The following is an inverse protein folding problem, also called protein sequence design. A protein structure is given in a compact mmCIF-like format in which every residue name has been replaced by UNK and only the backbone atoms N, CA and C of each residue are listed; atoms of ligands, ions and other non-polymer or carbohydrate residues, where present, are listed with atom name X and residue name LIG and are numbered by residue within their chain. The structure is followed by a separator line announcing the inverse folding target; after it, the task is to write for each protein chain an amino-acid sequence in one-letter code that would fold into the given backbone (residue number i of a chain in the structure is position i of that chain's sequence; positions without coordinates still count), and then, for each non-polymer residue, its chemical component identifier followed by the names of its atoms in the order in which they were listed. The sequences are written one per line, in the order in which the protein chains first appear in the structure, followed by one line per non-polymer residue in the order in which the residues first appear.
data_IF_878264314879
#
_entry.id   IF_878264314879
#
_cell.length_a   1.000
_cell.length_b   1.000
_cell.length_c   1.000
_cell.angle_alpha   90.00
_cell.angle_beta   90.00
_cell.angle_gamma   90.00
#
_symmetry.space_group_name_H-M   'P 1'
#
loop_
_entity.id
_entity.type
_entity.pdbx_description
1 polymer ?
#
# COMPACT_ATOMS: atom_id res chain seq x y z
N UNK A 1 25.95 15.29 -23.57
CA UNK A 1 26.07 15.13 -22.18
C UNK A 1 24.63 13.84 -21.96
N UNK A 2 25.56 12.76 -21.05
CA UNK A 2 24.43 11.88 -20.72
C UNK A 2 24.69 11.60 -19.12
N UNK A 3 23.39 10.89 -18.19
CA UNK A 3 24.09 11.05 -17.22
C UNK A 3 24.54 9.49 -16.50
N UNK A 4 25.40 9.46 -15.21
CA UNK A 4 25.92 8.26 -15.20
C UNK A 4 25.80 8.06 -13.57
N UNK A 5 25.27 9.19 -12.69
CA UNK A 5 24.95 8.48 -11.30
C UNK A 5 24.29 9.67 -11.18
N UNK A 6 23.47 9.22 -10.14
CA UNK A 6 22.07 9.93 -9.23
C UNK A 6 22.14 9.92 -8.07
N UNK A 7 21.97 10.61 -6.67
CA UNK A 7 22.15 10.61 -5.30
C UNK A 7 20.99 11.26 -4.43
N UNK A 8 20.51 11.05 -4.05
CA UNK A 8 19.58 11.95 -2.68
C UNK A 8 20.40 12.85 -1.98
N UNK A 9 21.87 12.16 -1.88
CA UNK A 9 23.09 12.84 -1.02
C UNK A 9 23.93 13.68 -2.04
N UNK A 10 23.85 14.73 -1.88
CA UNK A 10 24.40 15.72 -2.68
C UNK A 10 26.30 15.75 -2.77
N UNK A 11 26.46 15.26 -1.22
CA UNK A 11 27.77 15.25 -0.82
C UNK A 11 28.46 13.99 -2.11
N UNK A 12 27.70 12.74 -2.15
CA UNK A 12 28.01 11.48 -2.97
C UNK A 12 28.17 11.87 -4.53
N UNK A 13 27.43 13.25 -5.43
CA UNK A 13 27.24 13.66 -6.32
C UNK A 13 28.46 14.63 -6.70
N UNK A 14 29.19 15.27 -5.09
CA UNK A 14 30.10 16.32 -5.60
C UNK A 14 31.48 15.29 -5.42
N UNK A 15 31.68 14.32 -4.72
CA UNK A 15 32.66 13.61 -4.59
C UNK A 15 32.44 12.73 -5.53
N UNK A 16 32.09 11.94 -6.65
CA UNK A 16 31.82 11.68 -7.88
C UNK A 16 32.43 12.53 -9.16
N UNK A 17 31.69 13.70 -8.96
CA UNK A 17 32.15 14.37 -9.84
C UNK A 17 33.13 14.89 -9.86
N UNK A 18 33.79 15.25 -8.24
CA UNK A 18 35.05 15.24 -8.43
C UNK A 18 36.41 14.03 -8.98
N UNK A 19 35.83 12.52 -8.63
CA UNK A 19 36.99 11.92 -8.59
C UNK A 19 36.83 11.70 -10.41
N UNK A 20 35.45 12.12 -10.93
CA UNK A 20 35.27 12.13 -12.16
C UNK A 20 36.33 13.06 -13.32
N UNK A 21 36.35 14.32 -12.67
CA UNK A 21 37.31 15.14 -12.26
C UNK A 21 39.22 14.80 -13.00
N UNK A 22 38.90 14.51 -11.75
CA UNK A 22 40.97 14.16 -11.16
C UNK A 22 40.94 12.87 -12.40
N UNK A 23 40.48 12.21 -13.04
CA UNK A 23 40.69 11.36 -14.32
C UNK A 23 40.37 11.81 -15.76
N UNK A 24 40.60 13.72 -15.77
CA UNK A 24 40.23 13.97 -16.80
C UNK A 24 38.75 13.91 -17.51
N UNK A 25 38.00 13.74 -16.81
CA UNK A 25 36.56 13.38 -17.49
C UNK A 25 35.85 14.72 -17.27
N UNK A 26 35.19 15.43 -18.18
CA UNK A 26 34.32 16.66 -17.99
C UNK A 26 32.59 16.34 -18.07
N UNK A 27 32.37 16.97 -16.27
CA UNK A 27 31.18 16.91 -15.45
C UNK A 27 30.58 17.90 -15.40
N UNK A 28 28.97 17.70 -15.63
CA UNK A 28 28.49 18.44 -14.90
C UNK A 28 27.41 17.73 -14.02
N UNK A 29 26.88 18.77 -12.76
CA UNK A 29 26.48 18.67 -11.81
C UNK A 29 24.82 19.01 -11.74
N UNK A 30 24.36 18.31 -11.99
CA UNK A 30 22.38 19.22 -12.02
C UNK A 30 22.16 19.08 -10.50
N UNK A 31 21.11 20.50 -10.28
CA UNK A 31 20.59 19.94 -9.00
C UNK A 31 21.35 19.50 -7.59
N UNK A 32 22.84 20.55 -8.05
CA UNK A 32 23.48 20.84 -7.24
C UNK A 32 23.41 21.43 -5.87
N UNK A 33 24.37 21.93 -5.21
CA UNK A 33 24.27 23.01 -4.47
C UNK A 33 23.69 24.52 -4.66
N UNK A 34 23.07 24.97 -5.23
CA UNK A 34 22.53 26.38 -5.29
C UNK A 34 23.16 27.44 -4.46
N UNK A 35 23.32 28.19 -4.92
CA UNK A 35 24.14 29.60 -4.49
C UNK A 35 22.55 29.77 -3.86
N UNK A 36 21.99 30.08 -4.37
CA UNK A 36 20.29 30.54 -3.34
C UNK A 36 19.79 29.77 -2.76
N UNK A 37 20.44 28.76 -2.17
CA UNK A 37 20.00 28.05 -0.88
C UNK A 37 19.16 28.80 -0.04
N UNK A 38 17.57 28.06 0.25
CA UNK A 38 16.97 28.95 1.27
C UNK A 38 17.37 28.89 2.94
N UNK A 39 17.48 30.14 2.83
CA UNK A 39 17.92 30.20 4.61
C UNK A 39 16.25 30.73 5.02
N UNK A 40 15.95 29.64 5.64
CA UNK A 40 15.04 30.63 6.98
C UNK A 40 13.31 29.72 6.45
N UNK A 41 13.27 28.60 5.80
CA UNK A 41 11.99 27.89 6.09
C UNK A 41 12.26 26.59 7.47
N UNK A 42 11.56 26.69 8.28
CA UNK A 42 11.03 25.67 9.05
C UNK A 42 11.38 24.06 8.37
N UNK A 43 11.84 22.93 8.35
CA UNK A 43 11.59 22.10 7.93
C UNK A 43 10.42 21.41 8.24
N UNK A 44 9.83 21.46 7.05
CA UNK A 44 8.08 20.90 7.49
C UNK A 44 7.86 19.66 6.89
N UNK A 45 7.51 18.48 8.40
CA UNK A 45 7.97 17.26 7.64
C UNK A 45 6.80 16.63 6.31
N UNK A 46 6.00 17.72 5.21
CA UNK A 46 5.75 17.43 4.29
C UNK A 46 6.27 17.79 3.16
N UNK A 47 8.01 18.43 3.48
CA UNK A 47 8.84 18.29 1.95
C UNK A 47 9.32 17.28 1.71
N UNK A 48 9.71 16.00 2.10
CA UNK A 48 9.74 14.49 1.37
C UNK A 48 8.87 14.51 0.62
N UNK A 49 7.57 14.78 0.64
CA UNK A 49 6.71 14.42 -0.94
C UNK A 49 6.69 15.34 -1.90
N UNK A 50 7.21 16.42 -1.88
CA UNK A 50 7.70 17.43 -2.66
C UNK A 50 9.77 17.02 -2.94
N UNK A 51 9.42 15.76 -3.84
CA UNK A 51 11.43 15.03 -3.56
C UNK A 51 11.37 16.23 -5.13
N UNK A 52 12.46 17.37 -4.72
CA UNK A 52 12.80 17.61 -5.87
C UNK A 52 13.86 16.94 -6.55
N UNK A 53 14.03 17.21 -8.06
CA UNK A 53 14.78 16.68 -8.64
C UNK A 53 16.01 16.26 -8.07
N UNK A 54 16.41 14.53 -7.84
CA UNK A 54 17.59 14.12 -7.83
C UNK A 54 18.83 15.16 -8.12
N UNK A 55 20.08 15.53 -7.10
CA UNK A 55 21.37 15.85 -7.85
C UNK A 55 21.88 14.30 -8.57
N UNK A 56 22.50 14.68 -9.88
CA UNK A 56 22.92 14.13 -10.66
C UNK A 56 24.41 14.20 -11.40
N UNK A 57 24.91 13.51 -11.94
CA UNK A 57 26.30 14.06 -12.43
C UNK A 57 26.04 13.63 -13.87
N UNK A 58 26.45 14.24 -14.74
CA UNK A 58 26.21 14.34 -15.91
C UNK A 58 27.67 14.42 -16.99
N UNK A 59 28.25 13.52 -17.93
CA UNK A 59 29.28 13.37 -18.62
C UNK A 59 28.95 14.51 -19.78
N UNK A 60 30.26 15.38 -19.90
CA UNK A 60 29.43 16.38 -20.58
C UNK A 60 29.65 15.84 -22.63
N UNK A 61 30.67 15.13 -22.55
CA UNK A 61 31.64 14.65 -23.66
C UNK A 61 30.61 13.21 -24.04
N UNK A 62 30.38 12.40 -25.07
CA UNK A 62 30.02 11.24 -24.80
C UNK A 62 30.95 10.12 -24.89
N UNK A 63 32.07 10.63 -25.61
CA UNK A 63 32.86 9.58 -25.66
C UNK A 63 33.38 9.07 -24.53
N UNK A 64 33.84 10.28 -23.48
CA UNK A 64 34.25 9.73 -22.00
C UNK A 64 32.97 9.15 -21.26
N UNK A 65 31.92 8.56 -21.62
CA UNK A 65 31.15 8.25 -21.12
C UNK A 65 31.17 6.74 -20.78
N UNK A 66 31.84 5.53 -21.70
CA UNK A 66 32.56 4.02 -21.38
C UNK A 66 33.41 4.23 -19.94
N UNK A 67 33.92 5.24 -20.35
CA UNK A 67 35.29 5.56 -19.28
C UNK A 67 34.68 5.72 -17.47
N UNK A 68 33.78 6.92 -17.96
CA UNK A 68 33.29 7.05 -16.50
C UNK A 68 32.48 6.16 -15.96
N UNK A 69 31.86 5.36 -16.85
CA UNK A 69 31.10 3.92 -16.36
C UNK A 69 32.14 2.83 -15.79
N UNK A 70 33.04 2.63 -16.19
CA UNK A 70 34.07 2.28 -15.77
C UNK A 70 35.02 2.46 -14.39
N UNK A 71 35.53 3.50 -14.33
CA UNK A 71 35.87 3.88 -12.89
C UNK A 71 35.00 3.68 -12.10
N UNK A 72 33.68 3.90 -12.33
CA UNK A 72 32.21 3.99 -11.17
C UNK A 72 32.26 2.40 -10.55
N UNK A 73 32.59 1.44 -11.96
CA UNK A 73 32.84 0.12 -11.21
C UNK A 73 33.82 -0.18 -10.68
N UNK A 74 34.54 0.08 -11.16
CA UNK A 74 35.70 -0.10 -10.58
C UNK A 74 36.21 0.50 -8.85
N UNK A 75 35.61 1.71 -8.60
CA UNK A 75 35.21 2.34 -7.32
C UNK A 75 33.85 1.32 -7.10
N UNK A 76 33.16 0.58 -7.17
CA UNK A 76 31.90 -0.12 -6.65
C UNK A 76 31.04 0.20 -6.07
N UNK A 77 30.61 1.58 -7.54
CA UNK A 77 29.37 2.10 -7.11
C UNK A 77 28.25 2.20 -8.13
N UNK A 78 28.74 1.47 -8.96
CA UNK A 78 27.54 0.47 -10.39
C UNK A 78 28.25 -1.05 -10.20
N UNK A 79 26.79 -1.79 -10.04
CA UNK A 79 26.61 -3.12 -10.45
C UNK A 79 27.22 -3.48 -11.74
N UNK A 80 28.26 -4.73 -11.83
CA UNK A 80 28.68 -5.04 -13.06
C UNK A 80 27.39 -5.55 -14.00
N UNK A 81 27.63 -4.53 -15.44
CA UNK A 81 26.73 -4.91 -15.90
C UNK A 81 26.74 -6.50 -16.79
N UNK A 82 27.91 -7.19 -16.68
CA UNK A 82 28.46 -8.28 -17.02
C UNK A 82 27.52 -9.18 -15.95
N UNK A 83 26.32 -9.69 -16.89
CA UNK A 83 25.48 -10.73 -15.86
C UNK A 83 26.06 -12.16 -15.88
N UNK A 84 26.32 -12.05 -14.69
CA UNK A 84 27.10 -13.90 -14.18
C UNK A 84 27.04 -14.21 -12.68
N UNK A 85 25.91 -14.44 -12.22
CA UNK A 85 26.31 -15.16 -11.12
C UNK A 85 26.88 -15.01 -9.33
N UNK A 86 26.16 -14.50 -8.60
CA UNK A 86 25.90 -16.17 -7.96
C UNK A 86 24.68 -15.68 -6.56
N UNK A 87 23.70 -14.84 -7.09
CA UNK A 87 22.66 -14.62 -5.87
C UNK A 87 21.52 -14.14 -6.64
N UNK A 88 20.40 -15.17 -6.75
CA UNK A 88 19.16 -14.94 -7.15
C UNK A 88 17.80 -14.64 -5.65
N UNK A 89 18.66 -14.46 -5.38
CA UNK A 89 18.06 -13.45 -3.63
C UNK A 89 18.27 -11.72 -3.93
N UNK A 90 17.07 -11.27 -3.65
CA UNK A 90 17.67 -9.69 -3.65
C UNK A 90 18.51 -9.74 -2.74
N UNK A 91 19.95 -8.90 -2.95
CA UNK A 91 20.89 -8.42 -1.63
C UNK A 91 19.70 -7.42 -0.84
N UNK A 92 19.45 -7.67 0.66
CA UNK A 92 18.71 -7.08 0.96
C UNK A 92 19.91 -6.10 2.66
N UNK A 93 20.36 -5.21 1.26
CA UNK A 93 21.43 -4.56 2.35
C UNK A 93 20.92 -3.02 2.14
N UNK A 94 20.06 -2.37 2.96
CA UNK A 94 19.57 -1.38 3.51
C UNK A 94 21.04 -0.89 3.97
N UNK A 95 21.08 0.52 3.43
CA UNK A 95 22.23 1.50 4.24
C UNK A 95 21.91 1.75 5.50
N UNK A 96 23.01 1.23 6.70
CA UNK A 96 22.66 1.49 7.92
C UNK A 96 24.35 1.58 8.02
N UNK A 97 24.89 2.87 8.45
CA UNK A 97 26.28 2.46 8.56
C UNK A 97 26.92 2.23 9.80
N UNK A 98 28.16 1.91 9.79
CA UNK A 98 29.08 1.86 11.01
C UNK A 98 30.22 0.77 10.25
N UNK A 99 31.49 1.73 10.63
CA UNK A 99 32.81 1.01 10.05
C UNK A 99 33.13 0.10 10.77
N UNK A 100 34.53 -0.73 10.02
CA UNK A 100 35.88 -0.77 10.61
C UNK A 100 35.35 -2.50 10.87
N UNK A 101 37.17 -3.47 10.07
CA UNK A 101 37.47 -3.98 10.50
C UNK A 101 36.89 -5.46 10.39
N UNK A 102 37.43 -6.32 10.15
CA UNK A 102 37.61 -8.13 10.12
C UNK A 102 37.37 -8.47 11.87
N UNK A 103 36.20 -9.55 11.94
CA UNK A 103 36.58 -10.42 12.64
C UNK A 103 35.37 -11.45 12.55
N UNK A 104 34.76 -12.61 12.09
CA UNK A 104 34.26 -13.64 12.14
C UNK A 104 33.80 -14.08 13.60
N UNK A 105 32.40 -14.02 14.08
CA UNK A 105 31.64 -14.47 14.99
C UNK A 105 30.42 -14.56 14.89
N UNK A 106 29.98 -15.79 15.41
CA UNK A 106 28.49 -16.94 15.29
C UNK A 106 27.13 -15.65 15.70
N UNK A 107 26.22 -15.78 14.74
CA UNK A 107 24.98 -15.52 14.69
C UNK A 107 24.44 -15.15 16.16
N UNK A 108 24.22 -13.86 16.95
CA UNK A 108 23.17 -13.89 17.86
C UNK A 108 21.56 -14.07 17.47
N UNK A 109 21.14 -14.41 16.27
CA UNK A 109 19.55 -14.54 16.31
C UNK A 109 19.28 -16.07 16.36
N UNK A 110 20.21 -17.17 16.77
CA UNK A 110 19.91 -18.51 17.36
C UNK A 110 19.24 -18.71 18.48
N UNK A 111 20.27 -17.45 19.65
CA UNK A 111 19.55 -17.82 20.86
C UNK A 111 18.28 -17.16 20.92
N UNK A 112 18.00 -15.97 20.33
CA UNK A 112 16.28 -15.31 20.58
C UNK A 112 15.03 -16.30 20.07
N UNK A 113 15.22 -17.34 19.40
CA UNK A 113 14.65 -18.12 18.50
C UNK A 113 13.97 -19.28 19.58
N UNK A 114 15.20 -19.94 20.56
CA UNK A 114 15.17 -20.66 21.61
C UNK A 114 14.32 -19.81 23.07
N UNK A 115 14.33 -18.78 23.29
CA UNK A 115 13.89 -18.43 23.96
C UNK A 115 12.27 -18.21 23.90
N UNK A 116 12.05 -17.46 22.92
CA UNK A 116 10.42 -17.27 22.38
C UNK A 116 10.34 -18.82 21.86
N UNK A 117 10.18 -20.18 21.56
CA UNK A 117 9.84 -21.35 21.78
C UNK A 117 9.85 -22.07 23.59
N UNK A 118 10.75 -21.85 24.02
CA UNK A 118 10.50 -22.06 25.90
C UNK A 118 9.54 -21.14 26.26
N UNK A 119 9.59 -19.92 25.86
CA UNK A 119 8.48 -19.60 26.21
C UNK A 119 7.04 -19.98 26.06
N UNK A 120 6.89 -20.04 25.25
CA UNK A 120 5.32 -20.65 24.31
C UNK A 120 5.43 -22.28 24.95
N UNK A 121 6.38 -22.61 25.39
CA UNK A 121 5.61 -24.14 25.95
C UNK A 121 5.59 -23.54 27.33
N UNK A 122 6.18 -22.48 27.88
CA UNK A 122 5.67 -22.12 29.49
C UNK A 122 4.20 -22.11 29.42
N UNK A 123 3.83 -21.34 28.38
CA UNK A 123 2.61 -20.80 28.34
C UNK A 123 1.59 -21.78 28.13
N UNK A 124 1.97 -22.97 27.43
CA UNK A 124 0.94 -24.11 27.10
C UNK A 124 0.66 -25.19 28.54
N UNK A 125 2.18 -25.30 29.22
CA UNK A 125 1.84 -25.86 30.28
C UNK A 125 1.31 -25.26 31.38
N UNK A 126 1.08 -23.85 31.54
CA UNK A 126 0.15 -22.67 32.73
C UNK A 126 -1.10 -23.40 32.22
N UNK A 127 -1.45 -23.09 31.10
CA UNK A 127 -2.98 -23.25 30.54
C UNK A 127 -3.19 -24.92 31.16
N UNK A 128 -2.41 -25.85 30.59
CA UNK A 128 -2.70 -26.84 30.73
C UNK A 128 -2.83 -26.95 32.77
N UNK A 129 -2.30 -26.84 32.94
CA UNK A 129 -2.20 -27.13 34.78
C UNK A 129 -3.36 -26.43 35.32
N UNK A 130 -3.95 -24.96 34.68
CA UNK A 130 -4.89 -24.21 35.60
C UNK A 130 -6.35 -25.35 35.03
N UNK A 131 -6.66 -25.66 33.55
CA UNK A 131 -7.31 -26.58 33.37
C UNK A 131 -7.83 -27.45 33.89
N UNK A 132 -6.68 -28.25 34.44
CA UNK A 132 -6.65 -29.59 35.18
C UNK A 132 -7.24 -28.98 36.91
N UNK A 133 -6.52 -27.68 37.64
CA UNK A 133 -6.73 -27.53 38.39
C UNK A 133 -8.73 -26.99 38.65
N UNK A 134 -9.27 -26.25 37.64
CA UNK A 134 -10.67 -26.07 37.04
C UNK A 134 -11.36 -27.31 36.87
N UNK A 135 -11.12 -28.42 36.66
CA UNK A 135 -11.63 -29.45 36.45
C UNK A 135 -11.89 -31.02 37.86
N UNK A 136 -10.95 -30.38 38.91
CA UNK A 136 -11.09 -30.97 40.05
C UNK A 136 -12.23 -29.99 40.77
N UNK A 137 -12.50 -28.83 40.59
CA UNK A 137 -13.40 -28.25 41.64
C UNK A 137 -15.11 -28.71 41.22
N UNK A 138 -15.42 -29.77 40.96
CA UNK A 138 -16.74 -29.76 40.35
C UNK A 138 -17.89 -29.91 41.35
N UNK A 139 -18.87 -29.50 41.95
CA UNK A 139 -20.46 -29.67 42.27
C UNK A 139 -20.76 -28.71 43.45
N UNK A 140 -21.34 -27.76 43.81
CA UNK A 140 -23.02 -27.79 43.31
C UNK A 140 -23.66 -26.07 44.24
N UNK A 141 -24.75 -26.22 44.61
CA UNK A 141 -25.95 -25.16 43.47
C UNK A 141 -26.79 -24.38 44.39
N UNK A 142 -27.38 -24.09 43.36
CA UNK A 142 -28.67 -23.07 43.66
C UNK A 142 -29.11 -22.30 44.62
N UNK A 143 -29.84 -20.92 44.96
CA UNK A 143 -31.28 -21.16 44.35
C UNK A 143 -31.54 -19.77 44.57
N UNK A 144 -32.26 -19.04 43.57
CA UNK A 144 -33.56 -17.94 44.07
C UNK A 144 -33.21 -16.53 44.77
N UNK A 145 -34.06 -15.78 45.37
CA UNK A 145 -35.05 -14.75 44.58
C UNK A 145 -35.19 -13.82 45.90
N UNK A 146 -35.31 -12.33 44.57
CA UNK A 146 -36.05 -11.27 44.94
C UNK A 146 -35.96 -10.66 46.05
N UNK A 147 -35.31 -9.17 46.16
CA UNK A 147 -36.48 -7.63 46.62
C UNK A 147 -35.38 -6.83 46.81
N UNK A 148 -36.72 -5.69 46.03
CA UNK A 148 -36.72 -4.50 46.42
C UNK A 148 -36.25 -3.15 46.33
N UNK A 149 -36.05 -1.94 45.48
CA UNK A 149 -35.80 -0.79 44.91
C UNK A 149 -36.47 0.03 46.22
N UNK A 150 -36.84 1.66 46.14
CA UNK A 150 -35.89 2.53 45.42
C UNK A 150 -34.91 3.94 45.88
N UNK A 151 -34.32 4.74 45.86
CA UNK A 151 -34.82 6.10 45.79
C UNK A 151 -33.57 7.03 44.36
N UNK A 152 -34.74 7.18 43.34
CA UNK A 152 -34.73 8.77 43.33
C UNK A 152 -33.60 9.65 42.82
N UNK A 153 -33.46 10.00 41.58
CA UNK A 153 -33.72 11.33 40.98
C UNK A 153 -32.54 12.33 41.28
N UNK A 154 -32.41 13.25 40.66
CA UNK A 154 -32.57 14.09 39.45
C UNK A 154 -31.32 14.67 38.72
N UNK A 155 -31.95 15.24 37.44
CA UNK A 155 -30.56 15.35 36.55
C UNK A 155 -30.48 17.01 36.59
N UNK A 156 -29.03 17.53 35.75
CA UNK A 156 -28.97 18.97 35.28
C UNK A 156 -28.30 19.17 33.80
N UNK A 157 -29.40 19.22 32.88
CA UNK A 157 -28.64 20.01 31.84
C UNK A 157 -28.42 22.06 32.13
N UNK A 158 -28.25 22.15 31.62
CA UNK A 158 -27.31 22.39 30.19
C UNK A 158 -26.87 23.62 30.01
N UNK A 159 -25.29 24.20 29.48
CA UNK A 159 -24.66 25.09 29.10
C UNK A 159 -24.33 25.58 27.43
N UNK A 160 -25.45 26.18 26.92
CA UNK A 160 -25.23 27.13 25.97
C UNK A 160 -24.36 27.81 26.01
N UNK A 161 -23.22 28.44 25.10
CA UNK A 161 -22.89 29.10 24.79
C UNK A 161 -22.01 29.34 23.20
N UNK A 162 -23.04 30.55 23.28
CA UNK A 162 -22.71 31.04 21.48
C UNK A 162 -21.70 31.76 21.69
N UNK A 163 -21.29 32.65 20.66
CA UNK A 163 -20.69 32.54 19.56
C UNK A 163 -19.16 33.10 19.50
N UNK A 164 -19.01 32.35 18.15
CA UNK A 164 -18.38 33.42 16.88
C UNK A 164 -17.59 32.27 16.27
N UNK A 165 -17.60 32.88 14.38
CA UNK A 165 -18.01 32.38 13.33
C UNK A 165 -16.12 32.31 12.98
N UNK A 166 -15.69 31.42 12.64
CA UNK A 166 -15.13 31.04 11.26
C UNK A 166 -15.04 30.42 10.78
N UNK A 167 -15.27 30.16 9.47
CA UNK A 167 -15.88 29.08 8.18
C UNK A 167 -14.31 29.20 8.30
N UNK A 168 -13.91 28.05 8.30
CA UNK A 168 -12.42 27.54 7.64
C UNK A 168 -12.82 26.21 7.05
N UNK A 169 -13.89 25.94 6.13
CA UNK A 169 -14.40 25.33 5.20
C UNK A 169 -12.72 24.72 4.57
N UNK A 170 -12.22 23.79 5.13
CA UNK A 170 -10.94 23.24 5.10
C UNK A 170 -11.34 22.36 3.71
N UNK A 171 -11.28 22.63 2.54
CA UNK A 171 -11.23 22.30 1.14
C UNK A 171 -10.19 21.06 1.38
N UNK A 172 -10.90 19.95 1.71
CA UNK A 172 -9.36 18.93 2.05
C UNK A 172 -9.13 18.82 0.58
N UNK A 173 -7.74 19.11 -0.13
CA UNK A 173 -7.25 19.59 -1.30
C UNK A 173 -7.23 17.98 -1.14
N UNK A 174 -7.65 17.64 -3.05
CA UNK A 174 -7.75 16.47 -3.46
C UNK A 174 -6.29 16.00 -3.92
N UNK A 175 -5.51 15.66 -3.10
CA UNK A 175 -4.49 14.60 -3.15
C UNK A 175 -4.55 13.83 -4.13
N UNK A 176 -4.21 13.78 -5.43
CA UNK A 176 -4.31 12.87 -6.13
C UNK A 176 -3.90 11.17 -5.03
N UNK A 177 -4.93 10.31 -5.23
CA UNK A 177 -4.14 9.76 -4.26
C UNK A 177 -3.67 8.25 -4.71
N UNK A 178 -3.30 8.52 -6.05
CA UNK A 178 -1.79 8.06 -6.66
C UNK A 178 -1.51 8.67 -7.43
N UNK A 179 -0.15 9.58 -7.43
CA UNK A 179 0.47 10.30 -8.25
C UNK A 179 1.14 10.09 -9.31
N UNK A 180 0.98 10.53 -10.38
CA UNK A 180 1.87 10.07 -11.60
C UNK A 180 1.17 8.93 -11.89
N UNK A 181 -0.41 8.68 -11.49
CA UNK A 181 -1.46 7.50 -12.26
C UNK A 181 -1.85 7.20 -13.35
N UNK A 182 -1.64 6.55 -14.65
CA UNK A 182 -2.00 6.45 -15.98
C UNK A 182 -2.83 5.08 -16.06
N UNK A 183 -3.79 5.41 -17.06
CA UNK A 183 -4.53 4.32 -17.02
C UNK A 183 -3.92 2.99 -18.20
N UNK A 184 -4.23 1.90 -17.62
CA UNK A 184 -4.37 0.47 -17.72
C UNK A 184 -5.84 -0.26 -17.78
N UNK A 185 -5.67 -1.04 -18.93
CA UNK A 185 -6.38 -2.29 -18.92
C UNK A 185 -6.74 -2.84 -17.51
N UNK A 186 -8.24 -2.74 -17.36
CA UNK A 186 -8.27 -3.44 -16.16
C UNK A 186 -8.11 -4.91 -15.89
N UNK A 187 -7.27 -5.19 -14.74
CA UNK A 187 -6.98 -6.79 -14.64
C UNK A 187 -8.02 -7.65 -14.48
N UNK A 188 -8.12 -8.76 -15.13
CA UNK A 188 -9.38 -9.68 -15.06
C UNK A 188 -9.37 -10.03 -13.46
N UNK A 189 -8.28 -9.89 -12.75
CA UNK A 189 -7.74 -10.75 -11.47
C UNK A 189 -8.48 -9.58 -10.12
N UNK A 190 -8.23 -8.32 -10.34
CA UNK A 190 -8.72 -7.41 -10.20
C UNK A 190 -10.55 -6.93 -10.14
N UNK A 191 -11.14 -7.49 -11.32
CA UNK A 191 -12.48 -7.58 -11.46
C UNK A 191 -12.97 -8.57 -10.81
N UNK A 192 -12.22 -9.99 -10.93
CA UNK A 192 -12.87 -10.83 -10.11
C UNK A 192 -12.95 -10.91 -8.38
N UNK A 193 -11.68 -9.92 -8.03
CA UNK A 193 -12.22 -9.90 -6.27
C UNK A 193 -13.16 -8.90 -6.34
N UNK A 194 -13.13 -7.89 -6.94
CA UNK A 194 -14.16 -7.43 -6.39
C UNK A 194 -15.44 -7.67 -6.84
N UNK A 195 -15.66 -8.47 -7.74
CA UNK A 195 -16.97 -9.28 -7.91
C UNK A 195 -17.22 -10.00 -7.00
N UNK A 196 -16.16 -10.75 -6.16
CA UNK A 196 -16.91 -11.72 -5.23
C UNK A 196 -17.39 -11.59 -4.19
N UNK A 197 -16.84 -9.84 -3.70
CA UNK A 197 -16.78 -9.33 -2.72
C UNK A 197 -18.21 -8.83 -2.86
N UNK A 198 -18.97 -8.00 -3.77
CA UNK A 198 -19.94 -7.24 -4.33
C UNK A 198 -21.38 -9.06 -4.05
N UNK A 199 -21.02 -9.33 -5.48
CA UNK A 199 -21.88 -10.74 -4.72
C UNK A 199 -22.34 -11.39 -3.10
N UNK A 200 -21.02 -11.88 -2.39
CA UNK A 200 -21.61 -12.28 -1.24
C UNK A 200 -22.39 -10.94 -0.41
N UNK A 201 -22.14 -9.99 -0.86
CA UNK A 201 -23.18 -8.92 -0.34
C UNK A 201 -24.63 -8.68 -0.86
N UNK A 202 -24.84 -8.65 -2.30
CA UNK A 202 -25.92 -8.58 -2.67
C UNK A 202 -26.93 -9.84 -3.23
N UNK A 203 -26.92 -10.90 -2.54
CA UNK A 203 -26.78 -12.77 -2.66
C UNK A 203 -27.94 -12.90 -4.39
N UNK A 204 -27.31 -12.01 -5.35
CA UNK A 204 -28.19 -11.98 -6.73
C UNK A 204 -28.00 -13.77 -7.43
N UNK A 205 -29.04 -14.37 -7.89
CA UNK A 205 -29.00 -15.99 -8.32
C UNK A 205 -28.33 -15.31 -9.95
N UNK A 206 -28.87 -14.59 -10.38
CA UNK A 206 -27.92 -13.67 -11.76
C UNK A 206 -27.40 -12.60 -11.59
N UNK A 207 -25.81 -12.48 -12.65
CA UNK A 207 -24.90 -11.32 -12.14
C UNK A 207 -24.73 -11.49 -13.51
N UNK A 208 -24.03 -9.92 -14.35
CA UNK A 208 -23.76 -9.67 -15.32
C UNK A 208 -22.07 -8.93 -14.62
N UNK A 209 -20.93 -9.70 -14.96
CA UNK A 209 -19.67 -8.69 -14.72
C UNK A 209 -19.16 -8.15 -16.30
N UNK A 210 -18.72 -7.00 -15.97
CA UNK A 210 -17.89 -6.40 -17.01
C UNK A 210 -17.07 -5.97 -16.55
N UNK A 211 -16.01 -5.91 -17.59
CA UNK A 211 -14.41 -5.39 -17.69
C UNK A 211 -14.16 -4.25 -18.37
N UNK A 212 -14.26 -2.90 -18.07
CA UNK A 212 -13.63 -1.87 -18.78
C UNK A 212 -15.45 -2.13 -19.59
N UNK A 213 -16.19 -1.97 -19.09
CA UNK A 213 -17.62 -1.94 -20.26
C UNK A 213 -17.89 -3.19 -21.03
N UNK A 214 -16.74 -3.97 -21.38
CA UNK A 214 -16.88 -5.34 -22.28
C UNK A 214 -17.88 -6.83 -21.36
N UNK A 215 -18.60 -7.41 -21.72
CA UNK A 215 -18.57 -8.51 -20.70
C UNK A 215 -17.19 -9.59 -20.54
N UNK A 216 -17.35 -9.84 -19.43
CA UNK A 216 -16.22 -10.81 -18.76
C UNK A 216 -16.20 -12.05 -19.33
N UNK A 217 -15.10 -12.63 -20.23
CA UNK A 217 -15.05 -13.53 -20.71
C UNK A 217 -15.39 -15.29 -20.05
N UNK A 218 -15.54 -16.27 -20.39
CA UNK A 218 -15.86 -17.25 -19.58
C UNK A 218 -15.03 -18.17 -18.60
N UNK A 219 -13.82 -17.80 -19.25
CA UNK A 219 -12.89 -18.06 -18.19
C UNK A 219 -11.94 -17.52 -17.03
N UNK A 220 -12.69 -15.87 -17.07
CA UNK A 220 -12.84 -15.03 -15.84
C UNK A 220 -13.82 -15.64 -15.04
N UNK A 221 -15.23 -16.00 -15.62
CA UNK A 221 -16.37 -16.14 -14.50
C UNK A 221 -16.20 -17.48 -14.41
N UNK A 222 -15.74 -18.11 -15.13
CA UNK A 222 -15.37 -19.91 -14.05
C UNK A 222 -14.67 -19.35 -12.89
N UNK A 223 -13.91 -18.58 -12.64
CA UNK A 223 -13.45 -18.47 -11.38
C UNK A 223 -14.40 -17.73 -10.19
N UNK A 224 -15.59 -17.28 -10.70
CA UNK A 224 -16.47 -17.08 -9.49
C UNK A 224 -17.45 -17.99 -9.12
N UNK A 225 -18.22 -17.89 -8.17
CA UNK A 225 -18.79 -18.61 -7.09
C UNK A 225 -20.12 -19.13 -7.78
N UNK A 226 -20.17 -20.56 -8.12
CA UNK A 226 -21.08 -21.05 -8.73
C UNK A 226 -22.35 -21.16 -8.44
N UNK A 227 -22.57 -20.59 -7.49
CA UNK A 227 -23.92 -20.01 -6.68
C UNK A 227 -24.67 -18.88 -7.55
N UNK A 228 -24.21 -17.84 -8.71
CA UNK A 228 -24.59 -17.19 -9.13
C UNK A 228 -24.37 -17.51 -10.74
N UNK A 229 -25.39 -17.42 -11.03
CA UNK A 229 -25.43 -17.24 -12.87
C UNK A 229 -24.51 -16.60 -13.46
N UNK A 230 -23.52 -16.43 -14.34
CA UNK A 230 -23.25 -15.43 -15.38
C UNK A 230 -23.79 -15.05 -16.56
N UNK A 231 -24.71 -14.22 -16.17
CA UNK A 231 -25.23 -13.98 -17.72
C UNK A 231 -25.58 -12.27 -18.06
N UNK A 232 -25.03 -11.95 -19.22
CA UNK A 232 -25.19 -10.44 -19.59
C UNK A 232 -26.01 -9.86 -20.29
N UNK A 233 -27.48 -9.41 -20.30
CA UNK A 233 -28.93 -9.34 -20.91
C UNK A 233 -28.21 -7.87 -20.46
N UNK A 234 -29.07 -6.91 -21.95
CA UNK A 234 -29.42 -5.47 -21.18
C UNK A 234 -30.28 -5.48 -20.33
N UNK A 235 -30.99 -6.05 -20.04
CA UNK A 235 -32.06 -5.86 -18.99
C UNK A 235 -31.50 -6.37 -17.68
N UNK A 236 -32.06 -5.15 -16.83
CA UNK A 236 -31.83 -5.03 -15.25
C UNK A 236 -33.28 -5.45 -14.39
N UNK A 237 -33.26 -6.42 -13.59
CA UNK A 237 -34.87 -6.75 -13.16
C UNK A 237 -33.93 -6.69 -11.80
N UNK A 238 -34.76 -6.73 -11.01
CA UNK A 238 -34.66 -6.92 -9.26
C UNK A 238 -33.56 -8.62 -9.02
N UNK A 239 -33.54 -9.27 -9.60
CA UNK A 239 -33.10 -10.54 -9.76
C UNK A 239 -31.59 -10.48 -10.29
N UNK A 240 -30.91 -9.35 -11.02
CA UNK A 240 -29.73 -9.43 -11.93
C UNK A 240 -29.26 -8.03 -11.05
N UNK A 241 -28.03 -8.55 -11.00
CA UNK A 241 -26.82 -7.64 -10.34
C UNK A 241 -26.15 -7.50 -11.64
N UNK A 242 -25.94 -6.15 -12.00
CA UNK A 242 -25.02 -5.69 -13.19
C UNK A 242 -23.23 -5.09 -12.23
N UNK A 243 -22.45 -5.97 -12.40
CA UNK A 243 -21.10 -5.29 -11.68
C UNK A 243 -20.15 -5.10 -13.31
N UNK A 244 -19.71 -3.56 -13.37
CA UNK A 244 -18.85 -2.91 -14.13
C UNK A 244 -17.51 -2.11 -13.45
N UNK A 245 -16.46 -3.37 -13.61
CA UNK A 245 -15.31 -2.71 -13.00
C UNK A 245 -14.15 -1.62 -14.11
N UNK A 246 -14.11 -0.78 -14.27
CA UNK A 246 -13.50 0.44 -15.27
C UNK A 246 -12.35 1.32 -14.80
N UNK A 247 -11.63 1.55 -15.24
CA UNK A 247 -11.20 2.74 -15.47
C UNK A 247 -9.78 2.63 -14.47
N UNK A 248 -9.32 1.39 -14.63
CA UNK A 248 -8.14 1.30 -13.34
C UNK A 248 -6.51 2.43 -13.93
N UNK A 249 -6.43 2.36 -13.01
CA UNK A 249 -4.99 3.65 -13.18
C UNK A 249 -3.86 3.48 -11.81
N UNK A 250 -2.29 3.38 -12.48
CA UNK A 250 -2.05 3.13 -11.07
C UNK A 250 -0.36 3.32 -11.94
N UNK A 251 0.14 3.80 -10.54
CA UNK A 251 1.79 4.63 -11.12
C UNK A 251 2.57 3.30 -11.17
N UNK A 252 2.56 1.80 -11.25
CA UNK A 252 3.28 0.57 -11.16
C UNK A 252 3.82 0.12 -9.92
N UNK A 253 3.61 0.91 -8.64
CA UNK A 253 3.94 0.55 -7.75
C UNK A 253 2.50 -0.94 -6.86
N UNK A 254 1.98 -1.03 -7.70
CA UNK A 254 0.93 -2.37 -7.44
C UNK A 254 0.00 -1.40 -6.71
N UNK A 255 -0.47 -0.14 -6.46
CA UNK A 255 -1.17 0.84 -6.25
C UNK A 255 -1.63 1.43 -7.06
N UNK A 256 -3.45 1.38 -6.68
CA UNK A 256 -4.26 1.97 -8.01
C UNK A 256 -5.50 2.31 -8.02
N UNK A 257 -5.93 3.38 -8.81
CA UNK A 257 -7.80 3.67 -8.30
C UNK A 257 -7.96 2.83 -9.35
N UNK A 258 -9.85 2.31 -9.10
CA UNK A 258 -10.61 1.84 -10.25
C UNK A 258 -11.62 2.45 -9.31
N UNK A 259 -12.87 2.46 -10.61
CA UNK A 259 -14.29 2.44 -10.65
C UNK A 259 -15.06 1.21 -10.65
N UNK A 260 -16.03 1.02 -9.66
CA UNK A 260 -16.68 -0.30 -9.32
C UNK A 260 -18.26 0.89 -9.47
N UNK A 261 -18.63 0.39 -11.07
CA UNK A 261 -19.81 0.64 -11.16
C UNK A 261 -20.92 -0.98 -10.48
N UNK A 262 -22.09 -0.61 -9.27
CA UNK A 262 -23.32 -1.74 -9.34
C UNK A 262 -24.30 -1.12 -9.91
N UNK A 263 -24.83 -2.03 -10.35
CA UNK A 263 -26.50 -1.68 -10.86
C UNK A 263 -27.40 -2.68 -10.40
N UNK A 264 -28.05 -2.41 -9.63
CA UNK A 264 -29.08 -3.64 -8.85
C UNK A 264 -30.81 -2.64 -9.50
N UNK A 265 -31.47 -3.46 -9.16
CA UNK A 265 -33.06 -2.80 -9.18
C UNK A 265 -33.65 -2.59 -7.84
N UNK A 266 -34.41 -1.40 -7.67
CA UNK A 266 -34.82 -1.19 -6.33
C UNK A 266 -36.22 -1.89 -5.84
N UNK A 267 -36.66 -1.33 -4.65
CA UNK A 267 -38.01 -1.70 -4.40
C UNK A 267 -39.29 -1.77 -5.50
N UNK A 268 -39.03 -0.68 -6.43
CA UNK A 268 -40.16 -0.56 -7.37
C UNK A 268 -39.47 -0.87 -8.83
N UNK A 269 -38.17 -1.89 -8.58
CA UNK A 269 -37.80 -2.33 -9.87
C UNK A 269 -37.28 -1.61 -11.08
N UNK A 270 -36.50 -0.47 -10.33
CA UNK A 270 -36.29 0.77 -11.28
C UNK A 270 -34.82 0.57 -10.81
N UNK A 271 -33.65 0.27 -12.01
CA UNK A 271 -32.33 0.04 -12.17
C UNK A 271 -31.35 1.58 -11.45
N UNK A 272 -30.88 1.31 -10.12
CA UNK A 272 -30.01 2.05 -9.72
C UNK A 272 -28.64 1.79 -9.74
N UNK A 273 -28.19 2.58 -9.84
CA UNK A 273 -26.29 2.50 -10.46
C UNK A 273 -25.70 3.41 -9.21
N UNK A 274 -25.45 2.56 -8.67
CA UNK A 274 -24.00 2.90 -7.19
C UNK A 274 -22.28 3.04 -7.91
N UNK A 275 -21.79 4.12 -8.11
CA UNK A 275 -20.54 4.26 -8.85
C UNK A 275 -19.36 4.24 -7.46
N UNK A 276 -18.40 3.75 -7.21
CA UNK A 276 -17.41 4.05 -6.33
C UNK A 276 -16.07 4.02 -6.68
N UNK A 277 -15.38 4.88 -6.38
CA UNK A 277 -13.87 4.90 -6.71
C UNK A 277 -13.24 4.50 -5.92
N UNK A 278 -12.57 3.26 -5.81
CA UNK A 278 -11.51 2.42 -4.78
C UNK A 278 -10.31 2.45 -4.90
N UNK A 279 -9.28 3.33 -3.84
CA UNK A 279 -7.84 2.56 -3.85
C UNK A 279 -7.63 1.60 -3.34
N UNK A 280 -6.76 0.74 -4.72
CA UNK A 280 -6.81 -1.07 -4.58
C UNK A 280 -4.74 -0.94 -4.73
N UNK A 281 -4.82 -1.87 -3.56
CA UNK A 281 -3.41 -2.08 -4.55
C UNK A 281 -2.99 -4.08 -4.18
N UNK A 282 -2.13 -4.22 -4.83
CA UNK A 282 -1.85 -5.15 -5.49
C UNK A 282 -1.05 -5.97 -4.39
N UNK A 283 -1.27 -7.16 -3.59
CA UNK A 283 -0.08 -7.94 -2.65
C UNK A 283 0.17 -9.26 -3.70
N UNK A 284 1.03 -9.57 -4.26
CA UNK A 284 1.57 -10.52 -4.33
C UNK A 284 0.44 -10.87 -5.35
N UNK A 285 -0.44 -11.38 -5.50
CA UNK A 285 -1.31 -12.64 -6.66
C UNK A 285 -2.82 -11.94 -5.97
N UNK A 286 -2.92 -11.02 -5.09
CA UNK A 286 -4.19 -10.86 -4.45
C UNK A 286 -4.56 -9.36 -4.60
N UNK A 287 -5.79 -8.70 -4.63
CA UNK A 287 -6.08 -7.77 -5.05
C UNK A 287 -6.67 -7.28 -3.03
N UNK A 288 -6.41 -5.98 -3.21
CA UNK A 288 -7.10 -5.60 -1.67
C UNK A 288 -7.46 -4.23 -1.84
N UNK A 289 -8.78 -4.01 -1.57
CA UNK A 289 -9.20 -2.46 -0.92
C UNK A 289 -8.94 -2.08 -0.29
N UNK A 290 -8.28 -0.52 -0.19
CA UNK A 290 -7.53 -0.12 0.57
C UNK A 290 -8.48 0.94 1.52
N UNK A 291 -9.08 1.78 0.99
CA UNK A 291 -10.56 2.72 0.98
C UNK A 291 -11.17 3.13 -0.06
N UNK A 292 -12.81 3.30 0.25
CA UNK A 292 -13.67 3.94 -1.43
C UNK A 292 -13.01 5.32 -0.92
N UNK A 293 -12.98 5.74 -2.17
CA UNK A 293 -12.94 7.23 -2.20
C UNK A 293 -13.76 8.31 -2.69
N UNK A 294 -14.71 7.80 -3.16
CA UNK A 294 -15.92 8.65 -3.62
C UNK A 294 -16.70 7.41 -3.98
N UNK A 295 -18.43 8.09 -3.45
CA UNK A 295 -19.68 7.71 -3.77
C UNK A 295 -20.23 7.76 -4.82
N UNK A 296 -20.62 7.61 -5.62
CA UNK A 296 -21.82 8.68 -6.67
C UNK A 296 -23.05 7.64 -7.04
#
# INVERSE_FOLDING_TARGET
MRQVFSSARLENVEGIAKMLEEHGIEVRITHGRSYKGGWGGRRSYRDEERGGPLPAVWVIKSEDQPLARQLLRDAGLLDSTRGGSDSYLPDSSMHGGGGGGEVRVATPTRRAFRYKIGLLIAIVVAVALAWMASSRMGKAPTSSTTAQAPAAHAPAAPTRAASTATHAAAAAANVDPVPNAYPVDTPPVLATTLAVVELATHDAPVACLRIDGTPATQEVTATLPKTTRFECTDTVDANVLVLDVRGYRTDGSGTGTVELAVTNADQSGQPTTQVRTLLVRRVEAEWRVLRVLSVR
#
